data_IF_538143418252
#
_entry.id   IF_538143418252
#
_cell.length_a   1.000
_cell.length_b   1.000
_cell.length_c   1.000
_cell.angle_alpha   90.00
_cell.angle_beta   90.00
_cell.angle_gamma   90.00
#
_symmetry.space_group_name_H-M   'P 1'
#
loop_
_entity.id
_entity.type
_entity.pdbx_description
1 polymer ?
#
# COMPACT_ATOMS: atom_id res chain seq x y z
N UNK A 1 -13.87 -8.00 -5.93
CA UNK A 1 -13.16 -8.79 -5.43
C UNK A 1 -11.62 -8.69 -4.83
N UNK A 2 -10.62 -8.07 -5.47
CA UNK A 2 -9.19 -8.10 -5.03
C UNK A 2 -9.23 -6.70 -4.96
N UNK A 3 -9.38 -5.43 -5.71
CA UNK A 3 -8.99 -4.18 -5.41
C UNK A 3 -9.74 -3.77 -4.23
N UNK A 4 -10.75 -4.16 -4.17
CA UNK A 4 -11.01 -3.61 -2.39
C UNK A 4 -10.37 -4.03 -1.34
N UNK A 5 -9.60 -5.27 -1.48
CA UNK A 5 -8.55 -5.27 -0.49
C UNK A 5 -7.23 -4.55 -0.64
N UNK A 6 -6.98 -3.81 -1.50
CA UNK A 6 -5.67 -2.75 -1.66
C UNK A 6 -6.19 -1.59 -1.12
N UNK A 7 -7.56 -1.08 -1.53
CA UNK A 7 -8.23 -0.22 -1.01
C UNK A 7 -8.47 0.16 0.41
N UNK A 8 -8.81 -1.39 1.14
CA UNK A 8 -8.80 -1.69 2.57
C UNK A 8 -7.44 -1.41 2.96
N UNK A 9 -6.22 -1.74 2.33
CA UNK A 9 -5.18 -1.19 3.14
C UNK A 9 -4.64 -0.29 2.88
N UNK A 10 -4.66 0.24 1.74
CA UNK A 10 -4.33 1.80 1.97
C UNK A 10 -5.29 2.56 2.94
N UNK A 11 -6.43 2.76 2.81
CA UNK A 11 -7.26 2.94 3.85
C UNK A 11 -6.71 2.77 5.31
N UNK A 12 -6.29 1.99 5.59
CA UNK A 12 -5.71 1.25 7.01
C UNK A 12 -4.72 1.93 7.04
N UNK A 13 -3.78 1.52 6.57
CA UNK A 13 -2.50 2.57 6.34
C UNK A 13 -2.49 4.36 6.61
N UNK A 14 -3.91 4.66 5.76
CA UNK A 14 -4.21 6.51 6.37
C UNK A 14 -4.67 6.19 7.80
N UNK A 15 -5.28 5.35 8.15
CA UNK A 15 -5.63 5.65 9.81
C UNK A 15 -4.60 4.84 10.74
N UNK A 16 -3.81 3.76 10.14
CA UNK A 16 -2.91 3.29 11.48
C UNK A 16 -1.61 3.51 11.16
N UNK A 17 -0.96 4.32 11.87
CA UNK A 17 0.36 4.89 12.22
C UNK A 17 1.20 3.76 11.76
N UNK A 18 1.30 2.62 12.48
CA UNK A 18 2.14 1.53 12.43
C UNK A 18 2.11 0.43 11.65
N UNK A 19 0.92 0.21 10.89
CA UNK A 19 0.56 -0.30 9.34
C UNK A 19 1.55 0.58 8.67
N UNK A 20 1.34 1.99 8.44
CA UNK A 20 2.09 2.90 7.73
C UNK A 20 3.55 2.94 7.72
N UNK A 21 4.11 2.80 8.88
CA UNK A 21 5.56 2.62 9.06
C UNK A 21 6.07 1.16 8.48
N UNK A 22 5.03 -0.07 8.88
CA UNK A 22 5.55 -1.10 8.71
C UNK A 22 5.51 -1.35 7.26
N UNK A 23 4.44 -0.45 6.02
CA UNK A 23 4.61 -0.81 4.70
C UNK A 23 5.57 0.37 4.04
N UNK A 24 5.34 1.64 4.74
CA UNK A 24 6.48 2.60 3.86
C UNK A 24 8.11 2.18 4.36
N UNK A 25 8.61 0.89 4.85
CA UNK A 25 9.78 0.57 5.05
C UNK A 25 10.31 -0.78 3.93
N UNK A 26 9.50 -1.27 3.12
CA UNK A 26 9.43 -1.98 1.83
C UNK A 26 9.56 -0.83 1.07
N UNK A 27 10.96 -1.60 -0.01
CA UNK A 27 11.00 -0.83 -0.88
C UNK A 27 10.57 -1.57 -2.34
N UNK A 28 10.25 -2.83 -2.46
CA UNK A 28 9.65 -3.28 -3.80
C UNK A 28 8.26 -3.69 -3.61
N UNK A 29 7.49 -3.42 -4.72
CA UNK A 29 6.33 -3.86 -4.58
C UNK A 29 5.88 -5.52 -4.59
N UNK A 30 6.72 -6.25 -4.89
CA UNK A 30 6.42 -7.94 -4.35
C UNK A 30 6.44 -8.00 -3.38
N UNK A 31 7.55 -7.63 -2.62
CA UNK A 31 7.29 -7.74 -0.82
C UNK A 31 6.61 -6.77 -0.15
N UNK A 32 6.03 -5.69 -0.66
CA UNK A 32 4.82 -4.79 -0.20
C UNK A 32 3.43 -5.88 -0.46
N UNK A 33 3.11 -6.57 -1.56
CA UNK A 33 2.18 -7.26 -1.51
C UNK A 33 2.65 -8.66 -0.85
N UNK A 34 3.38 -9.13 -0.60
CA UNK A 34 3.74 -10.69 0.27
C UNK A 34 3.30 -10.29 1.75
N UNK A 35 3.57 -8.85 2.10
CA UNK A 35 3.58 -8.33 3.29
C UNK A 35 2.30 -8.62 3.17
N UNK A 36 1.13 -8.06 2.66
CA UNK A 36 -0.07 -7.82 2.63
C UNK A 36 -0.77 -8.75 2.15
N UNK A 37 -0.54 -9.64 1.87
CA UNK A 37 -0.90 -11.33 1.61
C UNK A 37 -0.80 -12.20 3.22
N UNK A 38 0.60 -11.74 4.02
CA UNK A 38 0.87 -12.22 5.38
C UNK A 38 -0.31 -11.98 6.02
N UNK A 39 -0.88 -10.57 6.12
CA UNK A 39 -1.56 -9.41 6.81
C UNK A 39 -3.37 -9.89 6.47
N UNK A 40 -2.96 -10.70 5.40
CA UNK A 40 -4.80 -11.00 5.10
C UNK A 40 -5.67 -10.68 3.94
N UNK A 41 -4.70 -9.62 3.31
CA UNK A 41 -4.82 -8.58 2.26
C UNK A 41 -4.67 -9.78 0.85
N UNK A 42 -5.23 -10.14 0.56
CA UNK A 42 -4.98 -11.13 -1.06
C UNK A 42 -4.95 -10.28 -1.61
N UNK A 43 -4.36 -9.59 -2.62
CA UNK A 43 -4.19 -8.90 -3.99
C UNK A 43 -3.13 -9.29 -5.03
N UNK A 44 -2.31 -8.76 -5.91
CA UNK A 44 -1.59 -8.94 -6.71
C UNK A 44 -0.62 -7.44 -6.97
N UNK A 45 0.29 -7.34 -7.66
CA UNK A 45 1.27 -5.75 -7.83
C UNK A 45 0.22 -5.52 -8.96
N UNK A 46 -0.37 -5.89 -9.79
CA UNK A 46 -0.93 -5.38 -10.89
C UNK A 46 -2.19 -4.80 -10.34
N UNK A 47 -2.90 -5.22 -9.79
CA UNK A 47 -3.79 -4.56 -9.05
C UNK A 47 -3.61 -3.65 -8.04
N UNK A 48 -2.84 -4.03 -7.23
CA UNK A 48 -2.10 -2.24 -6.83
C UNK A 48 -1.62 -1.21 -7.71
N UNK A 49 -1.03 -1.81 -8.88
CA UNK A 49 -0.98 -0.47 -9.92
C UNK A 49 -1.61 0.03 -10.67
N UNK A 50 -3.18 -0.63 -10.99
CA UNK A 50 -4.39 -0.78 -10.85
C UNK A 50 -5.13 0.21 -10.53
N UNK A 51 -4.80 0.30 -9.05
CA UNK A 51 -5.48 1.03 -7.91
C UNK A 51 -5.12 2.32 -7.83
N UNK A 52 -3.64 2.48 -8.07
CA UNK A 52 -2.70 3.73 -8.04
C UNK A 52 -2.96 4.39 -9.15
N UNK A 53 -3.46 4.11 -10.28
CA UNK A 53 -3.63 4.74 -11.60
C UNK A 53 -4.72 5.43 -11.71
N UNK A 54 -6.07 4.20 -11.26
CA UNK A 54 -7.19 4.61 -10.78
C UNK A 54 -7.11 6.21 -9.45
N UNK A 55 -6.49 6.39 -8.54
CA UNK A 55 -6.75 7.02 -7.44
C UNK A 55 -5.47 8.14 -7.39
N UNK A 56 -4.79 7.80 -9.01
CA UNK A 56 -3.72 9.26 -9.64
C UNK A 56 -2.73 8.90 -8.46
N UNK A 57 -2.63 8.02 -7.29
CA UNK A 57 -1.36 7.43 -6.29
C UNK A 57 -0.18 7.16 -7.09
N UNK A 58 0.88 7.89 -6.36
CA UNK A 58 2.44 7.29 -7.09
C UNK A 58 3.02 6.13 -5.57
N UNK A 59 3.43 5.45 -5.93
CA UNK A 59 4.23 4.68 -4.92
C UNK A 59 5.57 4.65 -4.73
N UNK A 60 5.94 6.05 -5.44
CA UNK A 60 7.23 6.50 -4.53
C UNK A 60 7.29 6.74 -3.17
N UNK A 61 8.49 6.61 -2.54
CA UNK A 61 9.00 6.87 -1.20
C UNK A 61 9.27 7.97 -0.88
N UNK A 62 9.66 9.27 -0.19
CA UNK A 62 9.76 10.30 0.11
C UNK A 62 9.71 10.97 1.99
N UNK A 63 10.56 11.64 1.89
CA UNK A 63 10.84 11.93 3.11
C UNK A 63 11.39 11.26 3.94
N UNK A 64 12.21 11.82 5.26
CA UNK A 64 12.94 10.77 6.45
C UNK A 64 12.51 11.41 7.55
N UNK A 65 11.13 10.72 8.05
CA UNK A 65 11.03 9.20 8.33
C UNK A 65 10.80 8.65 6.41
N UNK A 66 10.85 7.29 5.49
CA UNK A 66 9.91 7.02 4.87
C UNK A 66 8.68 7.16 4.59
N UNK A 67 8.33 7.67 3.71
CA UNK A 67 6.58 8.32 4.09
C UNK A 67 6.51 7.56 2.42
N UNK A 68 5.06 7.17 1.86
CA UNK A 68 4.72 7.03 0.59
C UNK A 68 3.45 7.99 0.15
N UNK A 69 3.22 8.22 -0.90
CA UNK A 69 2.20 8.93 -1.19
C UNK A 69 0.56 8.14 -1.50
N UNK A 70 0.75 6.75 -1.05
CA UNK A 70 -0.42 5.61 -1.72
C UNK A 70 -0.92 5.74 -0.42
N UNK A 71 -1.34 6.30 0.87
CA UNK A 71 -2.07 6.24 1.42
C UNK A 71 -3.37 6.91 1.48
N UNK A 72 -4.86 6.38 1.40
CA UNK A 72 -6.04 7.29 1.15
C UNK A 72 -6.60 7.42 2.45
N UNK A 73 -6.93 9.21 2.38
CA UNK A 73 -7.05 9.21 3.94
C UNK A 73 -8.51 9.30 4.05
#
# INVERSE_FOLDING_TARGET
>A
MSKENVEKLLMAGGSDKELRIKYNIIETKEDFVATANADGYVFTEAELDAVLEEEEFDFASYGNPRTRGIWIR
#
